data_IF_309643506745
#
_entry.id   IF_309643506745
#
_cell.length_a   1.000
_cell.length_b   1.000
_cell.length_c   1.000
_cell.angle_alpha   90.00
_cell.angle_beta   90.00
_cell.angle_gamma   90.00
#
_symmetry.space_group_name_H-M   'P 1'
#
loop_
_entity.id
_entity.type
_entity.pdbx_description
1 polymer ?
#
# COMPACT_ATOMS: atom_id res chain seq x y z
N UNK A 1 -5.70 -9.19 5.35
CA UNK A 1 -5.26 -8.08 6.30
C UNK A 1 -3.79 -7.41 6.34
N UNK A 2 -3.65 -6.51 6.25
CA UNK A 2 -2.74 -5.81 6.73
C UNK A 2 -1.67 -5.92 7.78
N UNK A 3 -0.40 -6.40 7.55
CA UNK A 3 0.06 -7.05 9.14
C UNK A 3 0.64 -5.90 10.14
N UNK A 4 0.71 -4.71 9.25
CA UNK A 4 1.56 -3.35 9.78
C UNK A 4 0.51 -3.29 11.08
N UNK A 5 -0.56 -3.40 11.11
CA UNK A 5 -1.23 -3.65 12.36
C UNK A 5 -1.06 -4.40 13.61
N UNK A 6 -0.52 -5.73 13.16
CA UNK A 6 -0.08 -6.43 14.66
C UNK A 6 1.05 -6.22 14.63
N UNK A 7 2.27 -5.72 13.73
CA UNK A 7 3.34 -4.95 13.73
C UNK A 7 3.32 -3.96 15.27
N UNK A 8 2.75 -2.82 14.91
CA UNK A 8 2.33 -1.70 15.44
C UNK A 8 1.73 -2.55 17.28
N UNK A 9 0.54 -3.50 17.14
CA UNK A 9 0.48 -4.03 18.74
C UNK A 9 1.84 -4.11 19.83
N UNK A 10 2.88 -4.61 18.51
CA UNK A 10 4.11 -5.44 19.21
C UNK A 10 4.91 -4.38 19.67
N UNK A 11 5.23 -3.78 18.61
CA UNK A 11 6.38 -2.76 19.05
C UNK A 11 5.70 -1.22 19.90
N UNK A 12 4.35 -1.07 19.63
CA UNK A 12 3.85 0.06 20.18
C UNK A 12 3.96 -0.46 21.97
N UNK A 13 3.05 -1.30 22.11
CA UNK A 13 3.28 -2.08 23.45
C UNK A 13 4.63 -1.93 24.36
N UNK A 14 5.59 -2.08 23.79
CA UNK A 14 6.45 -2.14 24.55
C UNK A 14 7.37 -0.66 24.73
N UNK A 15 7.34 0.26 23.91
CA UNK A 15 7.74 1.45 23.80
C UNK A 15 6.19 2.33 24.24
N UNK A 16 5.15 1.85 24.89
CA UNK A 16 4.00 2.63 25.94
C UNK A 16 4.80 3.36 27.01
N UNK A 17 4.47 4.60 27.10
CA UNK A 17 4.65 4.98 28.20
C UNK A 17 3.37 5.17 29.48
N UNK A 18 2.27 4.57 29.10
CA UNK A 18 1.27 4.70 30.06
C UNK A 18 1.37 4.14 31.83
N UNK A 19 1.35 5.37 32.62
CA UNK A 19 1.86 4.94 34.01
C UNK A 19 1.42 3.93 34.54
N UNK A 20 -0.03 3.46 34.35
CA UNK A 20 -0.76 1.78 34.62
C UNK A 20 0.24 0.63 34.19
N UNK A 21 0.75 0.97 33.00
CA UNK A 21 1.19 -0.47 32.89
C UNK A 21 2.80 -0.63 33.18
N UNK A 22 3.45 0.14 33.56
CA UNK A 22 4.40 0.29 34.20
C UNK A 22 4.65 0.58 35.32
N UNK A 23 3.51 0.27 36.26
CA UNK A 23 2.90 0.13 37.88
C UNK A 23 3.90 -1.05 38.20
N UNK A 24 3.82 -2.28 37.40
CA UNK A 24 4.66 -3.67 37.80
C UNK A 24 6.39 -3.52 37.12
N UNK A 25 7.24 -3.12 37.88
CA UNK A 25 8.42 -3.20 37.41
C UNK A 25 9.13 -3.96 36.99
N UNK A 26 8.55 -5.40 36.45
CA UNK A 26 8.77 -6.31 35.58
C UNK A 26 8.66 -6.35 33.89
N UNK A 27 7.35 -5.46 33.92
CA UNK A 27 6.62 -5.64 32.50
C UNK A 27 7.03 -4.92 31.38
N UNK A 28 7.69 -4.08 31.28
CA UNK A 28 9.04 -3.35 30.66
C UNK A 28 9.65 -3.96 30.33
N UNK A 29 10.61 -4.83 31.77
CA UNK A 29 11.81 -5.41 30.93
C UNK A 29 11.22 -6.64 30.23
N UNK A 30 9.99 -7.28 30.57
CA UNK A 30 9.50 -8.16 29.56
C UNK A 30 9.06 -7.95 28.64
N UNK A 31 8.77 -6.76 28.04
CA UNK A 31 8.19 -6.22 26.59
C UNK A 31 10.11 -6.16 25.68
N UNK A 32 10.75 -5.81 26.46
CA UNK A 32 11.70 -5.63 25.59
C UNK A 32 12.78 -6.21 25.78
N UNK A 33 13.30 -6.85 26.78
CA UNK A 33 14.46 -7.76 27.30
C UNK A 33 14.14 -9.75 26.66
N UNK A 34 14.68 -9.82 25.52
CA UNK A 34 14.48 -10.86 25.51
C UNK A 34 13.20 -11.48 24.74
N UNK A 35 12.50 -10.38 24.39
CA UNK A 35 10.88 -10.40 23.46
C UNK A 35 11.38 -10.73 22.22
N UNK A 36 11.02 -12.02 21.39
CA UNK A 36 10.97 -11.75 20.16
C UNK A 36 10.60 -11.09 19.46
N UNK A 37 11.11 -10.67 18.05
CA UNK A 37 10.74 -9.86 17.35
C UNK A 37 10.08 -9.44 16.41
N UNK A 38 9.59 -8.98 16.34
CA UNK A 38 8.07 -9.26 15.51
C UNK A 38 8.34 -10.16 13.67
N UNK A 39 9.07 -9.93 13.30
CA UNK A 39 9.81 -10.51 12.21
C UNK A 39 9.81 -12.44 12.56
N UNK A 40 10.05 -12.72 13.55
CA UNK A 40 10.11 -13.90 13.78
C UNK A 40 8.86 -14.53 14.37
N UNK A 41 7.48 -13.81 14.63
CA UNK A 41 6.06 -14.21 14.54
C UNK A 41 5.71 -14.40 12.92
N UNK A 42 5.99 -14.16 12.07
CA UNK A 42 5.44 -13.86 10.97
C UNK A 42 5.84 -15.42 10.43
N UNK A 43 6.27 -16.44 10.88
CA UNK A 43 6.59 -17.78 10.79
C UNK A 43 5.83 -18.53 11.64
N UNK A 44 5.25 -17.92 12.85
CA UNK A 44 4.08 -18.36 13.32
C UNK A 44 3.24 -17.80 13.58
N UNK A 45 2.45 -17.20 12.38
CA UNK A 45 0.96 -16.87 12.37
C UNK A 45 -0.05 -17.92 12.12
N UNK A 46 -1.42 -18.03 12.45
CA UNK A 46 -1.60 -16.95 13.50
C UNK A 46 -1.50 -16.55 14.69
N UNK A 47 -1.43 -15.71 15.04
CA UNK A 47 -0.85 -15.45 17.01
C UNK A 47 -2.33 -15.76 17.80
N UNK A 48 -1.90 -16.36 18.70
CA UNK A 48 -2.25 -16.35 19.61
C UNK A 48 -2.78 -16.00 20.92
N UNK A 49 -4.04 -16.24 21.59
CA UNK A 49 -4.27 -15.56 22.99
C UNK A 49 -3.17 -16.03 24.11
N UNK A 50 -2.65 -15.60 25.37
CA UNK A 50 -1.57 -15.62 25.80
C UNK A 50 -0.17 -16.27 25.25
N UNK A 51 -0.03 -16.34 24.21
CA UNK A 51 1.11 -16.80 23.37
C UNK A 51 2.05 -16.06 23.19
N UNK A 52 1.87 -14.66 22.59
CA UNK A 52 3.09 -13.75 22.39
C UNK A 52 2.94 -13.00 24.11
N UNK A 53 4.28 -11.73 23.47
CA UNK A 53 4.31 -10.55 24.74
C UNK A 53 3.32 -9.70 25.05
N UNK A 54 2.27 -10.01 23.92
CA UNK A 54 1.02 -8.89 23.76
C UNK A 54 0.25 -9.61 25.37
N UNK A 55 0.63 -10.56 25.76
CA UNK A 55 -0.34 -11.14 26.98
C UNK A 55 -0.28 -10.51 28.52
N UNK A 56 1.20 -9.68 28.16
CA UNK A 56 1.63 -8.22 29.37
C UNK A 56 0.71 -7.30 29.12
N UNK A 57 -0.02 -7.31 28.35
CA UNK A 57 -0.90 -5.90 27.70
C UNK A 57 -2.38 -6.30 27.20
N UNK A 58 -3.24 -6.51 28.50
CA UNK A 58 -4.17 -7.66 27.06
C UNK A 58 -5.17 -6.67 26.49
N UNK A 59 -5.12 -5.00 27.32
CA UNK A 59 -5.78 -4.12 25.86
C UNK A 59 -5.13 -4.37 24.19
N UNK A 60 -3.69 -4.66 24.41
CA UNK A 60 -3.60 -4.54 22.98
C UNK A 60 -3.44 -5.91 22.11
N UNK A 61 -3.71 -7.23 23.23
CA UNK A 61 -3.72 -9.02 22.86
C UNK A 61 -4.87 -8.81 21.79
N UNK A 62 -5.89 -7.90 23.46
CA UNK A 62 -7.55 -8.36 22.51
C UNK A 62 -7.81 -7.47 21.40
N UNK A 63 -6.92 -6.37 20.99
CA UNK A 63 -6.74 -5.45 20.11
C UNK A 63 -6.96 -6.08 18.88
N UNK A 64 -5.41 -6.52 19.27
CA UNK A 64 -4.65 -7.22 17.82
C UNK A 64 -5.18 -8.33 17.26
N UNK A 65 -6.28 -9.58 18.61
CA UNK A 65 -6.80 -10.96 18.26
C UNK A 65 -8.35 -10.10 17.39
N UNK A 66 -9.11 -9.41 17.77
CA UNK A 66 -9.77 -8.80 17.24
C UNK A 66 -9.62 -8.26 15.88
N UNK A 67 -9.01 -7.38 15.79
CA UNK A 67 -8.05 -6.87 14.17
C UNK A 67 -7.86 -8.73 13.00
N UNK A 68 -7.50 -9.12 13.99
CA UNK A 68 -7.07 -10.24 13.19
C UNK A 68 -8.62 -11.25 12.98
N UNK A 69 -9.06 -11.74 13.32
CA UNK A 69 -10.00 -12.42 13.35
C UNK A 69 -11.45 -11.96 13.16
N UNK A 70 -11.39 -10.63 13.25
CA UNK A 70 -13.37 -9.94 13.25
C UNK A 70 -13.22 -9.67 11.59
N UNK A 71 -13.17 -11.12 10.84
CA UNK A 71 -13.17 -11.02 9.08
C UNK A 71 -13.94 -10.04 8.11
N UNK A 72 -15.31 -10.38 8.65
CA UNK A 72 -16.68 -9.94 7.93
C UNK A 72 -16.73 -8.59 8.67
N UNK A 73 -17.38 -7.53 7.57
CA UNK A 73 -17.60 -6.25 8.05
C UNK A 73 -19.08 -5.70 8.61
N UNK A 74 -18.72 -6.21 9.84
CA UNK A 74 -20.17 -6.09 11.23
C UNK A 74 -20.09 -4.59 12.08
N UNK A 75 -20.50 -4.81 12.88
CA UNK A 75 -20.45 -3.34 13.52
C UNK A 75 -19.61 -2.68 13.79
N UNK A 76 -18.64 -3.84 14.56
CA UNK A 76 -17.00 -3.34 14.65
C UNK A 76 -16.55 -2.49 13.39
N UNK A 77 -16.50 -2.78 12.29
CA UNK A 77 -15.76 -2.15 11.71
C UNK A 77 -16.60 -0.67 11.20
N UNK A 78 -17.73 -0.41 11.41
CA UNK A 78 -18.52 0.66 11.35
C UNK A 78 -18.02 1.78 12.40
N UNK A 79 -17.79 1.29 13.06
CA UNK A 79 -17.40 2.69 14.07
C UNK A 79 -16.47 3.96 13.88
N UNK A 80 -16.66 4.83 13.84
CA UNK A 80 -16.32 6.44 13.20
C UNK A 80 -14.86 6.47 13.19
N UNK A 81 -14.14 6.16 13.90
CA UNK A 81 -12.32 5.58 14.28
C UNK A 81 -11.97 5.04 13.39
N UNK A 82 -12.59 3.91 12.62
CA UNK A 82 -12.83 3.06 11.53
C UNK A 82 -12.89 3.19 10.33
N UNK A 83 -14.31 3.53 10.00
CA UNK A 83 -14.98 3.81 9.03
C UNK A 83 -15.58 5.40 8.91
N UNK A 84 -14.47 6.66 8.95
CA UNK A 84 -15.02 8.08 8.91
C UNK A 84 -16.11 8.20 7.84
N UNK A 85 -16.21 7.39 6.72
CA UNK A 85 -16.83 7.16 5.49
C UNK A 85 -18.38 7.35 5.78
N UNK A 86 -18.69 6.31 6.74
CA UNK A 86 -20.40 6.32 7.12
C UNK A 86 -21.06 7.07 7.71
N UNK A 87 -19.43 8.49 8.55
CA UNK A 87 -19.92 9.24 9.47
C UNK A 87 -19.84 10.83 8.87
N UNK A 88 -19.73 10.61 7.38
CA UNK A 88 -18.82 12.53 6.95
C UNK A 88 -20.10 13.25 7.68
N UNK A 89 -21.47 13.21 7.45
CA UNK A 89 -22.34 13.75 7.82
C UNK A 89 -22.48 14.32 9.15
N UNK A 90 -21.89 13.82 10.21
CA UNK A 90 -21.57 14.06 11.19
C UNK A 90 -20.54 14.84 11.62
N UNK A 91 -19.48 15.24 10.67
CA UNK A 91 -18.51 15.88 10.57
C UNK A 91 -18.29 17.78 10.64
N UNK A 92 -18.40 18.18 12.13
CA UNK A 92 -18.13 19.63 12.10
C UNK A 92 -18.18 20.34 11.20
N UNK A 93 -18.79 21.97 11.16
CA UNK A 93 -18.46 22.36 9.64
C UNK A 93 -17.41 23.34 10.10
N UNK A 94 -15.90 23.03 10.22
CA UNK A 94 -14.80 23.60 10.24
C UNK A 94 -14.03 23.23 8.95
N UNK A 95 -12.86 24.24 8.36
CA UNK A 95 -12.21 23.81 7.75
C UNK A 95 -11.15 23.19 7.80
N UNK A 96 -11.07 22.06 6.94
CA UNK A 96 -10.52 21.22 7.54
C UNK A 96 -9.02 20.82 6.17
N UNK A 97 -7.91 20.46 6.57
CA UNK A 97 -6.39 20.21 5.94
C UNK A 97 -6.36 18.64 5.53
N UNK A 98 -6.45 18.00 4.66
CA UNK A 98 -6.13 16.97 4.28
C UNK A 98 -4.52 16.71 3.74
N UNK A 99 -3.62 16.18 4.25
CA UNK A 99 -2.31 16.07 3.99
C UNK A 99 -2.25 14.33 3.92
N UNK A 100 -1.68 13.90 3.08
CA UNK A 100 -1.59 12.72 2.68
C UNK A 100 0.02 12.36 2.05
N UNK A 101 0.22 10.65 1.33
CA UNK A 101 1.16 10.60 0.53
C UNK A 101 1.05 9.30 -0.36
N UNK A 102 1.68 9.65 -1.71
CA UNK A 102 1.56 8.31 -2.62
C UNK A 102 2.06 7.19 -1.73
N UNK A 103 3.14 7.20 -1.36
CA UNK A 103 3.71 5.87 -0.56
C UNK A 103 3.03 5.74 0.39
N UNK A 104 1.38 6.39 1.49
CA UNK A 104 1.26 6.21 2.68
C UNK A 104 0.07 4.92 2.48
N UNK A 105 0.13 4.20 3.75
CA UNK A 105 -0.71 3.18 3.66
C UNK A 105 -2.76 3.72 3.76
N UNK A 106 -2.51 5.19 3.96
CA UNK A 106 -3.70 5.49 4.11
C UNK A 106 -4.40 6.42 2.73
N UNK A 107 -3.97 6.21 1.53
CA UNK A 107 -4.07 7.62 0.97
C UNK A 107 -5.31 7.17 0.46
N UNK A 108 -5.89 5.70 0.15
CA UNK A 108 -7.31 5.94 -0.31
C UNK A 108 -8.36 6.51 0.72
N UNK A 109 -8.17 6.46 1.95
CA UNK A 109 -8.75 6.84 2.85
C UNK A 109 -8.83 8.80 2.80
N UNK A 110 -7.62 9.52 2.49
CA UNK A 110 -7.06 10.68 2.45
C UNK A 110 -8.14 11.05 1.11
N UNK A 111 -8.53 10.63 -0.05
CA UNK A 111 -9.26 11.20 -1.26
C UNK A 111 -10.68 10.71 -0.58
N UNK A 112 -10.86 9.80 -0.13
CA UNK A 112 -12.46 9.04 0.09
C UNK A 112 -12.77 10.29 1.29
N UNK A 113 -12.03 10.63 1.79
CA UNK A 113 -12.43 11.95 2.99
C UNK A 113 -12.58 13.65 2.67
N UNK A 114 -11.55 13.20 1.56
CA UNK A 114 -11.50 14.81 0.76
C UNK A 114 -13.06 14.80 0.18
N UNK A 115 -13.66 13.79 -0.47
CA UNK A 115 -14.41 13.51 -1.64
C UNK A 115 -15.99 13.72 -0.63
N UNK A 116 -16.03 12.79 0.22
CA UNK A 116 -17.02 12.72 1.00
C UNK A 116 -17.57 14.02 1.89
N UNK A 117 -16.10 14.34 2.40
CA UNK A 117 -16.63 15.85 2.76
C UNK A 117 -17.43 17.22 1.63
N UNK A 118 -16.51 17.02 0.63
CA UNK A 118 -16.23 18.03 -0.38
C UNK A 118 -17.89 18.29 -0.72
N UNK A 119 -18.43 17.16 -0.79
CA UNK A 119 -19.71 16.75 -1.87
C UNK A 119 -21.28 17.41 -0.56
N UNK A 120 -20.59 17.48 0.66
CA UNK A 120 -21.40 17.78 1.74
C UNK A 120 -20.90 19.12 1.92
N UNK A 121 -20.84 20.12 0.94
CA UNK A 121 -20.40 21.39 1.22
C UNK A 121 -19.16 21.99 2.23
N UNK A 122 -18.58 20.88 2.85
CA UNK A 122 -17.44 21.40 3.48
C UNK A 122 -16.15 21.83 3.27
N UNK A 123 -15.58 22.88 3.71
CA UNK A 123 -14.67 23.43 3.16
C UNK A 123 -13.16 22.44 3.44
N UNK A 124 -13.20 22.07 2.48
CA UNK A 124 -11.35 20.78 2.68
C UNK A 124 -10.63 20.85 1.42
N UNK A 125 -9.33 20.92 1.84
CA UNK A 125 -8.23 21.09 0.90
C UNK A 125 -7.20 19.54 1.15
N UNK A 126 -6.77 19.40 0.06
CA UNK A 126 -5.70 18.10 0.06
C UNK A 126 -4.98 18.55 -0.29
N UNK A 127 -3.67 18.28 0.07
CA UNK A 127 -2.12 18.41 -0.05
C UNK A 127 -1.42 17.02 0.01
N UNK A 128 -1.11 16.12 -1.09
CA UNK A 128 -0.34 15.02 -1.50
C UNK A 128 1.07 15.12 -2.03
N UNK A 129 1.92 14.90 -1.35
CA UNK A 129 3.40 14.46 -2.10
C UNK A 129 3.64 13.06 -2.39
N UNK A 130 4.87 12.56 -2.57
CA UNK A 130 5.30 11.30 -2.79
C UNK A 130 6.28 10.95 -1.76
N UNK A 131 5.36 11.07 -0.54
CA UNK A 131 5.63 10.64 0.64
C UNK A 131 5.17 9.23 1.51
N UNK A 132 6.14 8.99 2.44
CA UNK A 132 5.35 7.81 3.12
C UNK A 132 5.13 7.86 4.24
N UNK A 133 4.50 7.63 5.30
CA UNK A 133 3.52 7.59 6.20
C UNK A 133 4.43 8.65 7.40
N UNK A 134 4.26 9.41 8.18
CA UNK A 134 4.74 10.45 9.22
C UNK A 134 5.30 12.03 9.08
N UNK A 135 5.16 12.43 10.16
CA UNK A 135 5.60 14.24 10.21
C UNK A 135 6.49 14.84 9.84
N UNK A 136 7.97 13.93 9.45
CA UNK A 136 8.98 14.07 9.14
C UNK A 136 8.91 14.04 7.82
N UNK A 137 7.95 13.26 7.03
CA UNK A 137 8.32 12.79 5.56
C UNK A 137 7.92 13.66 4.62
N UNK A 138 6.94 14.82 4.45
CA UNK A 138 6.92 15.61 4.23
C UNK A 138 8.12 16.91 3.60
N UNK A 139 8.87 16.18 4.48
CA UNK A 139 10.49 17.90 4.23
C UNK A 139 11.18 16.83 3.73
N UNK A 140 11.22 15.46 3.35
CA UNK A 140 11.85 14.68 2.39
C UNK A 140 12.32 14.79 0.67
N UNK A 141 12.94 14.57 0.00
CA UNK A 141 13.38 14.44 -1.30
C UNK A 141 12.67 13.39 -1.82
N UNK A 142 13.16 12.13 -0.74
CA UNK A 142 12.43 10.57 -1.91
C UNK A 142 11.56 10.00 -0.50
N UNK A 143 11.55 8.85 -1.19
CA UNK A 143 10.63 7.43 -0.61
C UNK A 143 10.82 6.46 -1.15
N UNK A 144 11.28 6.08 -0.21
CA UNK A 144 12.30 4.36 -0.48
C UNK A 144 13.47 4.50 -0.89
N UNK A 145 14.03 3.79 -2.02
CA UNK A 145 14.85 4.04 -3.17
C UNK A 145 14.84 4.94 -3.93
N UNK A 146 14.30 5.70 -3.79
CA UNK A 146 13.39 6.95 -5.26
C UNK A 146 13.19 8.10 -4.62
N UNK A 147 14.07 9.16 -4.94
CA UNK A 147 14.50 10.52 -5.17
C UNK A 147 13.67 11.07 -6.42
N UNK A 148 12.67 12.14 -5.50
CA UNK A 148 11.52 13.17 -6.31
C UNK A 148 12.29 14.42 -6.54
N UNK A 149 13.32 14.49 -6.32
CA UNK A 149 13.44 15.71 -6.42
C UNK A 149 13.83 16.99 -5.10
N UNK A 150 14.07 18.45 -5.09
CA UNK A 150 14.22 18.67 -4.36
C UNK A 150 13.09 19.91 -3.77
N UNK A 151 12.12 19.82 -5.24
CA UNK A 151 11.13 20.63 -5.49
C UNK A 151 9.67 19.49 -4.80
N UNK A 152 10.29 18.29 -4.42
CA UNK A 152 9.22 17.29 -3.78
C UNK A 152 9.06 17.42 -2.36
N UNK A 153 10.32 18.00 -1.73
CA UNK A 153 10.48 18.35 -0.54
C UNK A 153 9.97 19.75 -0.07
N UNK A 154 8.76 19.95 1.29
CA UNK A 154 8.35 21.24 2.34
C UNK A 154 9.51 21.29 2.60
N UNK A 155 9.52 22.92 2.83
CA UNK A 155 10.71 23.49 3.36
C UNK A 155 10.11 23.43 5.14
N UNK A 156 9.07 23.51 5.42
CA UNK A 156 8.10 23.00 6.75
C UNK A 156 7.07 22.43 6.78
N UNK A 157 7.08 21.28 7.29
CA UNK A 157 5.50 20.77 7.23
C UNK A 157 4.88 21.26 8.26
N UNK A 158 5.52 21.73 9.31
CA UNK A 158 4.98 23.12 10.37
C UNK A 158 4.55 24.14 10.26
N UNK A 159 5.41 24.36 9.09
CA UNK A 159 4.56 25.94 8.25
C UNK A 159 3.37 25.70 7.73
N UNK A 160 3.25 24.78 7.12
CA UNK A 160 2.11 24.13 6.24
C UNK A 160 1.02 23.95 7.22
N UNK A 161 0.84 24.06 8.29
CA UNK A 161 -0.11 23.87 9.47
C UNK A 161 -0.21 25.43 9.88
N UNK A 162 1.16 25.84 10.46
CA UNK A 162 1.01 26.82 10.94
C UNK A 162 0.10 28.21 10.10
N UNK A 163 0.56 27.97 8.77
CA UNK A 163 -0.32 28.86 7.25
C UNK A 163 -1.90 28.58 7.64
N UNK A 164 -2.51 27.19 7.76
CA UNK A 164 -3.39 26.83 7.70
C UNK A 164 -4.13 27.67 9.23
N UNK A 165 -3.46 27.36 10.16
CA UNK A 165 -4.27 28.08 11.26
C UNK A 165 -4.74 29.60 11.47
N UNK A 166 -3.14 30.26 10.89
CA UNK A 166 -3.08 31.78 11.06
C UNK A 166 -4.18 32.23 9.92
N UNK A 167 -4.39 31.74 8.63
CA UNK A 167 -5.55 31.84 7.79
C UNK A 167 -6.81 31.38 8.24
N UNK A 168 -7.48 29.99 8.85
CA UNK A 168 -9.07 30.39 9.41
C UNK A 168 -9.12 30.77 10.79
N UNK A 169 -7.82 30.89 11.55
CA UNK A 169 -8.55 30.93 12.83
C UNK A 169 -7.98 33.04 13.25
N UNK A 170 -7.37 33.38 12.26
CA UNK A 170 -6.86 34.92 12.83
C UNK A 170 -6.98 35.44 11.43
N UNK A 171 -7.75 35.11 10.60
CA UNK A 171 -7.80 35.84 9.46
C UNK A 171 -8.62 37.20 9.47
N UNK A 172 -8.65 38.09 8.53
CA UNK A 172 -8.72 39.56 8.96
C UNK A 172 -10.23 39.98 8.57
N UNK A 173 -11.31 38.48 7.84
CA UNK A 173 -12.89 38.70 7.54
C UNK A 173 -12.12 38.44 6.21
N UNK A 174 -11.57 38.70 5.36
CA UNK A 174 -11.32 37.82 4.25
C UNK A 174 -12.01 36.91 3.69
N UNK A 175 -12.71 36.03 2.22
CA UNK A 175 -12.35 34.96 2.43
C UNK A 175 -11.03 34.29 1.40
N UNK A 176 -10.55 33.30 3.08
CA UNK A 176 -9.34 32.98 2.82
C UNK A 176 -9.06 32.01 1.73
N UNK A 177 -10.35 31.93 1.07
CA UNK A 177 -10.05 30.69 -0.28
C UNK A 177 -9.86 31.41 -1.81
N UNK A 178 -9.71 32.49 -1.47
CA UNK A 178 -9.77 33.32 -2.91
C UNK A 178 -8.72 33.29 -4.20
N UNK A 179 -8.73 32.79 -5.06
CA UNK A 179 -7.87 32.86 -5.99
C UNK A 179 -7.13 31.18 -6.08
N UNK A 180 -7.52 30.64 -4.98
CA UNK A 180 -6.90 29.14 -4.57
C UNK A 180 -7.41 27.91 -4.58
N UNK A 181 -6.72 27.05 -5.46
CA UNK A 181 -6.89 25.60 -5.82
C UNK A 181 -7.34 24.82 -4.39
N UNK A 182 -8.43 23.94 -4.32
CA UNK A 182 -8.59 23.02 -3.58
C UNK A 182 -7.38 21.97 -3.21
N UNK A 183 -7.25 21.26 -4.21
CA UNK A 183 -6.32 20.56 -4.38
C UNK A 183 -4.97 20.74 -5.01
N UNK A 184 -3.83 20.20 -4.31
CA UNK A 184 -2.13 20.22 -4.23
C UNK A 184 -1.70 18.70 -4.21
N UNK A 185 -1.58 18.72 -5.33
CA UNK A 185 -0.81 16.89 -5.67
C UNK A 185 0.53 16.86 -6.58
N UNK A 186 1.31 16.15 -6.27
CA UNK A 186 2.65 16.16 -7.18
C UNK A 186 2.43 14.74 -7.37
N UNK A 187 3.05 15.28 -8.90
CA UNK A 187 3.09 14.29 -10.28
C UNK A 187 4.51 13.71 -9.59
N UNK A 188 4.52 12.47 -9.47
CA UNK A 188 5.96 11.71 -9.79
C UNK A 188 6.53 11.52 -10.91
N UNK A 189 7.54 10.98 -11.18
CA UNK A 189 8.01 10.81 -12.79
C UNK A 189 8.58 11.95 -13.50
N UNK A 190 8.68 11.82 -14.56
CA UNK A 190 9.60 12.67 -15.76
C UNK A 190 11.15 13.06 -15.38
N UNK A 191 11.95 12.24 -14.62
CA UNK A 191 12.85 12.37 -13.84
C UNK A 191 13.94 11.95 -14.91
N UNK A 192 15.57 11.64 -14.26
CA UNK A 192 16.29 11.80 -15.54
C UNK A 192 16.75 9.86 -15.26
N UNK A 193 16.12 9.65 -14.69
CA UNK A 193 16.58 8.08 -13.86
C UNK A 193 17.69 7.35 -13.53
N UNK A 194 18.30 8.54 -13.65
CA UNK A 194 20.05 8.50 -12.97
C UNK A 194 19.85 7.91 -11.46
N UNK A 195 21.01 7.61 -11.02
CA UNK A 195 21.51 7.11 -9.86
C UNK A 195 22.01 8.25 -9.46
N UNK A 196 21.18 9.01 -7.72
CA UNK A 196 21.34 10.00 -7.20
C UNK A 196 22.84 9.65 -6.64
N UNK A 197 23.37 11.12 -6.26
CA UNK A 197 24.57 10.50 -4.81
C UNK A 197 24.54 9.82 -3.57
N UNK A 198 23.18 9.70 -3.17
CA UNK A 198 22.52 8.73 -1.95
C UNK A 198 22.67 7.10 -3.04
N UNK A 199 22.35 7.28 -4.21
CA UNK A 199 22.15 5.62 -4.58
C UNK A 199 20.93 5.59 -4.53
N UNK A 200 19.89 6.56 -4.91
CA UNK A 200 18.51 6.32 -5.16
C UNK A 200 18.23 6.69 -6.97
N UNK A 201 17.35 6.00 -7.24
CA UNK A 201 16.72 6.24 -9.08
C UNK A 201 16.18 7.93 -8.83
N UNK A 202 16.39 8.89 -9.86
CA UNK A 202 16.07 10.08 -9.70
C UNK A 202 14.54 10.01 -10.72
N UNK A 203 13.72 10.01 -9.82
CA UNK A 203 12.58 9.50 -10.61
C UNK A 203 11.53 10.84 -10.96
N UNK A 204 12.35 12.20 -10.09
CA UNK A 204 11.57 13.05 -10.65
C UNK A 204 9.81 13.53 -9.96
N UNK A 205 9.82 14.96 -10.34
CA UNK A 205 8.09 15.28 -10.36
C UNK A 205 8.05 16.57 -10.65
N UNK A 206 6.85 17.00 -10.29
CA UNK A 206 6.51 18.77 -10.42
C UNK A 206 5.33 18.27 -9.21
N UNK A 207 5.28 20.01 -8.82
CA UNK A 207 3.78 20.43 -8.08
C UNK A 207 2.35 20.42 -8.93
N UNK A 208 1.13 20.37 -9.04
CA UNK A 208 0.03 20.72 -9.68
C UNK A 208 -1.18 21.06 -8.65
N UNK A 209 -1.64 22.36 -8.98
CA UNK A 209 -2.62 22.82 -8.67
C UNK A 209 -3.90 21.95 -9.27
N UNK A 210 -5.41 21.78 -8.33
CA UNK A 210 -6.10 20.93 -9.14
C UNK A 210 -7.63 21.50 -8.92
N UNK A 211 -8.60 21.45 -9.04
CA UNK A 211 -10.21 22.15 -8.75
C UNK A 211 -10.64 21.35 -7.88
N UNK A 212 -10.37 19.95 -8.33
CA UNK A 212 -11.32 18.74 -7.77
C UNK A 212 -10.89 17.51 -7.68
N UNK A 213 -10.92 16.38 -7.48
CA UNK A 213 -10.25 15.36 -7.17
C UNK A 213 -11.56 14.24 -7.19
N UNK A 214 -11.92 12.89 -8.44
CA UNK A 214 -10.64 12.71 -9.42
C UNK A 214 -10.40 13.88 -10.16
N UNK A 215 -9.88 14.39 -11.10
CA UNK A 215 -9.78 15.34 -11.82
C UNK A 215 -10.67 15.08 -13.14
N UNK A 216 -11.51 16.08 -13.31
CA UNK A 216 -12.60 16.26 -14.44
C UNK A 216 -11.86 15.56 -15.84
N UNK A 217 -10.87 15.96 -16.29
CA UNK A 217 -10.20 15.52 -17.70
C UNK A 217 -9.88 14.04 -17.72
N UNK A 218 -10.24 13.36 -16.41
CA UNK A 218 -9.52 12.50 -15.77
C UNK A 218 -10.52 11.57 -17.17
N UNK A 219 -9.22 10.10 -18.01
CA UNK A 219 -10.33 9.70 -19.32
C UNK A 219 -9.51 7.72 -18.55
N UNK A 220 -11.03 7.47 -17.82
CA UNK A 220 -10.67 6.00 -17.34
C UNK A 220 -10.54 5.11 -18.62
N UNK A 221 -9.45 4.72 -18.82
CA UNK A 221 -8.68 3.43 -20.19
C UNK A 221 -8.63 2.02 -19.67
N UNK A 222 -9.13 1.58 -20.28
CA UNK A 222 -9.03 -0.03 -19.67
C UNK A 222 -7.65 -0.34 -20.95
N UNK A 223 -7.03 -1.06 -19.97
CA UNK A 223 -5.76 -1.93 -20.69
C UNK A 223 -5.83 -3.29 -20.62
N UNK A 224 -6.42 -4.29 -21.13
CA UNK A 224 -6.78 -5.81 -21.25
C UNK A 224 -5.40 -6.21 -20.87
N UNK A 225 -5.08 -7.42 -20.23
CA UNK A 225 -4.12 -8.49 -20.93
C UNK A 225 -4.31 -9.14 -21.93
N UNK A 226 -3.02 -9.75 -22.59
CA UNK A 226 -2.92 -10.64 -23.63
C UNK A 226 -2.44 -11.98 -22.79
N UNK A 227 -2.67 -12.81 -23.53
CA UNK A 227 -1.68 -14.32 -23.91
C UNK A 227 -0.45 -14.44 -23.74
N UNK A 228 0.14 -13.36 -24.71
CA UNK A 228 1.15 -13.37 -24.59
C UNK A 228 2.35 -12.60 -23.65
N UNK A 229 1.63 -11.97 -22.44
CA UNK A 229 2.26 -11.00 -21.47
C UNK A 229 1.59 -9.48 -21.69
N UNK A 230 1.40 -9.25 -22.94
CA UNK A 230 0.77 -7.67 -23.40
C UNK A 230 0.12 -6.92 -22.50
N UNK A 231 -0.01 -6.22 -22.33
CA UNK A 231 -0.91 -5.47 -21.75
C UNK A 231 -1.51 -4.33 -22.93
N UNK A 232 -2.36 -3.91 -23.00
CA UNK A 232 -2.77 -2.84 -23.96
C UNK A 232 -4.19 -2.34 -24.15
N UNK A 233 -4.46 -0.99 -24.43
CA UNK A 233 -5.71 -0.64 -24.53
C UNK A 233 -6.59 -1.51 -25.56
N UNK A 234 -6.00 -1.83 -26.53
CA UNK A 234 -6.55 -3.15 -27.62
C UNK A 234 -7.43 -4.27 -26.50
N UNK A 235 -8.59 -4.26 -27.45
CA UNK A 235 -9.17 -5.57 -26.83
C UNK A 235 -8.49 -6.59 -27.09
N UNK A 236 -8.42 -8.01 -26.30
CA UNK A 236 -8.43 -9.28 -26.39
C UNK A 236 -9.59 -9.90 -26.93
N UNK A 237 -8.89 -10.25 -28.34
CA UNK A 237 -10.00 -10.80 -29.50
C UNK A 237 -9.95 -12.09 -29.30
N UNK A 238 -8.57 -12.83 -28.57
CA UNK A 238 -8.33 -14.24 -28.72
C UNK A 238 -9.88 -15.45 -27.96
N UNK A 239 -9.97 -16.09 -28.51
CA UNK A 239 -11.28 -17.12 -27.75
C UNK A 239 -10.25 -18.24 -27.16
N UNK A 240 -10.70 -18.42 -25.91
CA UNK A 240 -10.18 -19.57 -25.12
C UNK A 240 -8.92 -19.15 -24.76
N UNK A 241 -8.57 -18.28 -24.29
CA UNK A 241 -7.22 -17.62 -23.96
C UNK A 241 -7.18 -17.19 -21.97
N UNK A 242 -6.01 -17.88 -21.43
CA UNK A 242 -5.91 -17.55 -19.91
C UNK A 242 -4.85 -17.95 -19.56
N UNK A 243 -4.56 -17.69 -18.33
CA UNK A 243 -2.67 -18.11 -17.77
C UNK A 243 -3.35 -18.70 -16.28
N UNK A 244 -2.57 -19.61 -16.05
CA UNK A 244 -2.57 -20.46 -14.92
C UNK A 244 -1.54 -20.58 -13.98
N UNK A 245 -1.34 -20.51 -12.53
CA UNK A 245 -0.42 -20.46 -11.98
C UNK A 245 -0.67 -21.14 -11.00
N UNK A 246 0.36 -21.81 -9.87
CA UNK A 246 -0.04 -22.55 -8.86
C UNK A 246 0.79 -22.01 -7.45
N UNK A 247 -0.11 -21.12 -6.82
CA UNK A 247 -0.15 -20.66 -5.45
C UNK A 247 0.44 -21.54 -4.01
N UNK A 248 1.50 -21.64 -3.62
CA UNK A 248 1.74 -22.24 -2.41
C UNK A 248 2.10 -20.92 -1.20
N UNK A 249 0.89 -21.49 -0.02
CA UNK A 249 1.20 -20.43 1.13
C UNK A 249 2.21 -20.76 1.97
N UNK A 250 3.09 -21.54 1.56
CA UNK A 250 4.28 -21.97 1.94
C UNK A 250 5.30 -21.78 1.73
N UNK A 251 5.60 -20.79 0.44
CA UNK A 251 6.69 -20.19 0.01
C UNK A 251 5.62 -18.43 -0.78
N UNK A 252 4.99 -17.85 0.17
CA UNK A 252 4.65 -16.81 -0.34
C UNK A 252 5.50 -15.52 -1.45
N UNK A 253 4.88 -14.85 -2.29
CA UNK A 253 5.86 -13.59 -2.96
C UNK A 253 5.91 -12.85 -1.99
N UNK A 254 7.19 -12.31 -1.86
CA UNK A 254 7.41 -11.41 -1.24
C UNK A 254 7.27 -10.07 -1.35
N UNK A 255 6.82 -9.20 -0.77
CA UNK A 255 6.44 -7.82 -0.36
C UNK A 255 8.22 -7.06 -0.63
N UNK A 256 7.96 -6.07 -1.41
CA UNK A 256 9.24 -5.39 -1.70
C UNK A 256 9.00 -4.02 -1.88
N UNK A 257 8.87 -2.83 -0.88
CA UNK A 257 8.10 -1.65 -0.91
C UNK A 257 6.58 -1.25 -0.62
N UNK A 258 6.26 -0.24 -1.41
CA UNK A 258 4.60 0.12 -1.67
C UNK A 258 3.61 0.95 -0.33
N UNK A 259 2.98 1.14 -0.20
CA UNK A 259 1.79 1.62 0.76
C UNK A 259 1.85 1.22 1.71
N UNK A 260 3.10 1.09 2.54
CA UNK A 260 3.14 0.40 3.73
C UNK A 260 3.42 1.42 5.11
N UNK A 261 2.95 1.19 6.42
CA UNK A 261 3.48 1.99 7.39
C UNK A 261 3.42 1.24 8.66
N UNK A 262 4.23 1.50 9.48
CA UNK A 262 4.28 0.20 10.39
C UNK A 262 4.74 -0.84 10.89
N UNK A 263 5.06 -1.10 9.57
CA UNK A 263 5.74 -2.83 9.62
C UNK A 263 7.09 -2.84 9.98
N UNK A 264 6.81 -2.25 11.07
CA UNK A 264 8.97 -2.28 11.78
C UNK A 264 8.26 -3.02 13.25
N UNK A 265 9.40 -3.04 13.58
CA UNK A 265 10.03 -4.21 15.23
C UNK A 265 10.42 -3.45 15.93
N UNK A 266 11.05 -3.45 17.59
CA UNK A 266 11.61 -2.97 18.20
C UNK A 266 12.81 -4.16 18.43
N UNK A 267 13.91 -3.74 17.45
CA UNK A 267 15.16 -4.63 17.92
C UNK A 267 15.80 -4.40 19.39
N UNK A 268 16.97 -5.42 19.19
CA UNK A 268 17.74 -5.62 20.74
C UNK A 268 17.92 -3.84 21.36
N UNK A 269 18.57 -3.66 22.44
CA UNK A 269 19.16 -2.78 23.14
C UNK A 269 20.30 -2.32 22.28
N UNK A 270 20.37 -0.98 22.26
CA UNK A 270 22.14 -0.77 21.62
C UNK A 270 22.80 -0.90 22.68
N UNK A 271 24.04 -1.38 22.13
CA UNK A 271 25.14 -1.67 23.09
C UNK A 271 25.68 -0.87 24.12
N UNK A 272 25.86 -1.43 25.38
CA UNK A 272 26.19 -0.22 26.62
C UNK A 272 24.95 0.24 27.29
N UNK A 273 23.56 0.09 26.63
CA UNK A 273 21.86 0.44 27.39
C UNK A 273 21.60 -1.26 28.08
N UNK A 274 21.53 -0.78 29.81
CA UNK A 274 20.93 -2.12 30.24
C UNK A 274 19.64 -1.71 30.73
N UNK A 275 19.15 -0.55 30.17
CA UNK A 275 17.89 0.11 30.49
C UNK A 275 16.93 0.34 29.62
N UNK A 276 15.77 -0.24 29.41
CA UNK A 276 15.01 -0.19 27.82
C UNK A 276 14.58 1.49 28.32
N UNK A 277 14.59 1.94 29.61
CA UNK A 277 13.92 3.42 29.53
C UNK A 277 15.14 4.68 29.11
N UNK A 278 16.47 4.30 28.94
CA UNK A 278 17.48 4.69 28.18
C UNK A 278 17.53 4.63 27.08
N UNK A 279 16.73 3.61 26.25
CA UNK A 279 16.98 3.36 24.93
C UNK A 279 16.13 4.59 24.09
N UNK A 280 16.01 4.99 23.23
CA UNK A 280 15.26 6.30 22.16
C UNK A 280 14.33 5.11 21.67
N UNK A 281 13.34 5.47 20.98
CA UNK A 281 12.23 4.58 20.26
C UNK A 281 12.96 4.53 19.00
N UNK A 282 14.03 5.64 18.49
CA UNK A 282 14.27 5.67 16.73
C UNK A 282 15.82 4.77 16.86
N UNK A 283 16.24 4.63 18.13
CA UNK A 283 17.58 4.05 18.00
C UNK A 283 17.39 2.29 17.93
N UNK A 284 15.85 2.37 18.30
CA UNK A 284 15.71 0.69 18.39
C UNK A 284 14.57 -0.20 17.07
N UNK A 285 13.94 0.53 16.60
CA UNK A 285 12.94 0.30 15.67
C UNK A 285 13.61 0.75 14.03
N UNK A 286 13.52 -0.87 13.89
CA UNK A 286 13.29 -1.28 12.57
C UNK A 286 12.92 -1.67 11.38
N UNK A 287 12.60 -0.86 10.56
CA UNK A 287 11.77 -1.78 9.21
C UNK A 287 12.09 -3.09 9.20
N UNK A 288 11.15 -3.86 9.04
CA UNK A 288 10.64 -4.97 8.33
C UNK A 288 10.37 -5.24 7.08
N UNK A 289 9.60 -3.80 6.51
CA UNK A 289 9.70 -3.11 5.37
C UNK A 289 9.47 -1.99 5.23
N UNK A 290 10.76 -1.84 3.80
CA UNK A 290 10.75 -0.16 3.87
C UNK A 290 9.58 0.47 2.87
N UNK A 291 8.93 1.34 3.27
CA UNK A 291 7.65 2.22 2.83
C UNK A 291 8.64 2.65 1.68
N UNK A 292 7.83 2.55 0.38
CA UNK A 292 8.10 3.86 -0.82
C UNK A 292 8.41 3.38 -1.67
N UNK A 293 9.10 3.63 -2.86
CA UNK A 293 9.42 2.97 -4.48
C UNK A 293 10.48 2.17 -4.78
N UNK A 294 10.72 0.87 -4.80
CA UNK A 294 12.03 -0.33 -4.67
C UNK A 294 12.13 -0.80 -6.16
N UNK A 295 13.30 -0.82 -6.74
CA UNK A 295 13.30 -1.80 -7.80
C UNK A 295 12.72 -3.09 -7.49
N UNK A 296 11.88 -3.92 -8.01
CA UNK A 296 10.99 -5.61 -7.72
C UNK A 296 11.84 -6.53 -8.08
N UNK A 297 12.83 -6.40 -7.57
CA UNK A 297 14.07 -7.63 -7.34
C UNK A 297 14.78 -7.40 -5.82
N UNK A 298 14.51 -9.29 -5.66
CA UNK A 298 14.81 -9.81 -4.53
C UNK A 298 16.25 -9.16 -3.85
N UNK A 299 15.87 -8.91 -2.70
CA UNK A 299 17.52 -8.33 -2.28
C UNK A 299 17.91 -8.96 -0.70
N UNK A 300 19.11 -9.32 -0.27
CA UNK A 300 19.35 -9.34 1.24
C UNK A 300 19.06 -8.59 1.83
N UNK A 301 18.24 -8.86 2.94
CA UNK A 301 17.42 -7.70 4.18
C UNK A 301 15.81 -7.92 3.39
N UNK A 302 15.52 -8.37 2.34
CA UNK A 302 13.68 -8.47 2.30
C UNK A 302 13.24 -9.82 2.39
N UNK A 303 12.34 -9.73 3.17
CA UNK A 303 11.93 -10.80 4.39
C UNK A 303 11.99 -11.84 3.60
N UNK A 304 11.85 -13.00 3.54
CA UNK A 304 11.50 -14.72 2.84
C UNK A 304 12.20 -14.61 1.76
N UNK A 305 13.27 -13.98 1.86
CA UNK A 305 14.31 -13.90 0.20
C UNK A 305 15.88 -14.32 0.82
N UNK A 306 15.91 -15.41 -0.26
CA UNK A 306 17.57 -15.83 0.18
C UNK A 306 18.26 -15.43 -1.65
N UNK A 307 19.60 -16.36 -1.74
CA UNK A 307 20.36 -15.85 -2.94
C UNK A 307 19.78 -16.92 -3.59
N UNK A 308 19.90 -17.06 -5.32
CA UNK A 308 20.13 -15.45 -6.01
C UNK A 308 19.65 -14.52 -6.03
N UNK A 309 18.13 -14.01 -5.38
CA UNK A 309 17.48 -12.35 -5.69
C UNK A 309 17.58 -12.30 -6.82
N UNK A 310 16.34 -12.68 -7.15
CA UNK A 310 15.91 -12.36 -8.96
C UNK A 310 14.90 -11.55 -8.79
N UNK A 311 14.55 -11.04 -9.76
CA UNK A 311 13.39 -9.82 -9.98
C UNK A 311 12.09 -10.98 -9.85
N UNK A 312 11.12 -10.48 -8.79
CA UNK A 312 9.90 -10.60 -8.14
C UNK A 312 9.33 -11.75 -9.52
N UNK A 313 9.62 -10.94 -10.38
CA UNK A 313 8.54 -11.38 -12.00
C UNK A 313 8.76 -12.41 -12.33
N UNK A 314 9.85 -13.24 -12.12
CA UNK A 314 10.61 -14.26 -12.31
C UNK A 314 9.83 -15.62 -12.07
N UNK A 315 9.52 -15.29 -10.54
CA UNK A 315 8.72 -16.13 -10.00
C UNK A 315 7.59 -16.93 -10.90
N UNK A 316 7.30 -18.16 -10.65
CA UNK A 316 6.36 -18.72 -11.19
C UNK A 316 5.22 -18.54 -11.20
N UNK A 317 5.03 -18.23 -9.81
CA UNK A 317 3.39 -17.57 -9.39
C UNK A 317 3.19 -16.49 -9.28
N UNK A 318 3.90 -15.65 -10.33
CA UNK A 318 3.70 -13.81 -10.17
C UNK A 318 2.98 -13.92 -12.32
N UNK A 319 2.33 -13.50 -12.48
CA UNK A 319 1.56 -13.16 -13.70
C UNK A 319 2.41 -11.57 -14.02
N UNK A 320 3.18 -11.83 -14.69
CA UNK A 320 3.44 -10.31 -15.70
C UNK A 320 2.48 -9.89 -16.81
N UNK A 321 2.49 -8.79 -16.89
CA UNK A 321 1.77 -8.31 -18.53
C UNK A 321 2.06 -7.16 -18.33
N UNK A 322 2.99 -6.27 -19.52
CA UNK A 322 3.10 -4.88 -19.74
C UNK A 322 3.12 -4.70 -21.19
N UNK A 323 3.30 -3.35 -21.14
CA UNK A 323 2.76 -2.73 -22.36
C UNK A 323 4.59 -2.75 -23.51
N UNK A 324 4.42 -2.37 -24.69
CA UNK A 324 5.48 -2.06 -25.54
C UNK A 324 6.06 -0.87 -24.67
N UNK A 325 7.69 -0.36 -25.04
CA UNK A 325 8.06 0.71 -24.42
C UNK A 325 6.83 1.74 -25.34
N UNK A 326 6.69 2.60 -24.51
CA UNK A 326 5.64 3.61 -24.53
C UNK A 326 6.29 4.54 -25.66
N UNK A 327 6.05 4.87 -26.37
CA UNK A 327 5.91 6.25 -27.32
C UNK A 327 5.94 7.21 -27.39
N UNK A 328 4.77 7.89 -26.69
CA UNK A 328 4.93 9.07 -26.06
C UNK A 328 4.68 9.12 -24.13
N UNK A 329 5.06 9.39 -23.53
CA UNK A 329 5.01 10.25 -21.89
C UNK A 329 3.50 10.10 -21.80
N UNK A 330 3.11 9.28 -20.82
CA UNK A 330 1.83 8.84 -20.31
C UNK A 330 1.34 8.94 -19.11
N UNK A 331 0.69 10.39 -18.61
CA UNK A 331 0.18 10.59 -17.14
C UNK A 331 -1.06 9.68 -16.77
N UNK A 332 -0.81 9.34 -15.54
CA UNK A 332 -1.60 8.30 -14.59
C UNK A 332 -1.61 9.02 -13.47
N UNK A 333 -2.89 9.89 -13.49
CA UNK A 333 -3.30 10.06 -12.11
C UNK A 333 -4.64 9.73 -11.62
N UNK A 334 -4.82 9.31 -10.63
CA UNK A 334 -6.60 9.30 -9.86
C UNK A 334 -6.48 7.86 -9.73
N UNK A 335 -7.59 6.89 -9.37
CA UNK A 335 -8.31 5.96 -8.42
C UNK A 335 -7.45 5.13 -9.73
N UNK A 336 -7.24 3.81 -9.51
CA UNK A 336 -7.04 2.56 -10.14
C UNK A 336 -8.22 1.45 -9.92
N UNK A 337 -8.29 0.86 -10.74
CA UNK A 337 -8.85 -0.82 -10.36
C UNK A 337 -8.31 -2.00 -11.43
N UNK A 338 -8.41 -2.80 -11.11
CA UNK A 338 -8.05 -4.05 -11.55
C UNK A 338 -9.33 -5.19 -11.38
N UNK A 339 -9.85 -5.25 -12.71
CA UNK A 339 -10.92 -5.98 -12.82
C UNK A 339 -10.30 -7.45 -13.53
N UNK A 340 -10.57 -8.75 -12.52
CA UNK A 340 -9.74 -9.83 -13.11
C UNK A 340 -11.33 -10.83 -13.40
N UNK A 341 -10.98 -11.76 -14.38
CA UNK A 341 -12.23 -12.93 -14.39
C UNK A 341 -10.93 -13.83 -13.49
N UNK A 342 -11.29 -14.62 -12.92
CA UNK A 342 -10.19 -15.80 -12.39
C UNK A 342 -11.57 -16.85 -11.58
N UNK A 343 -10.54 -17.83 -11.44
CA UNK A 343 -11.05 -19.12 -11.21
C UNK A 343 -9.94 -20.12 -10.00
N UNK A 344 -10.03 -20.92 -9.47
CA UNK A 344 -9.25 -21.51 -8.18
C UNK A 344 -9.29 -22.84 -8.24
N UNK A 345 -8.43 -23.38 -7.91
CA UNK A 345 -8.92 -25.06 -7.56
C UNK A 345 -9.06 -25.02 -6.26
N UNK A 346 -8.61 -23.92 -5.11
CA UNK A 346 -9.16 -23.65 -3.74
C UNK A 346 -10.49 -23.07 -3.79
N UNK A 347 -10.84 -23.36 -2.28
CA UNK A 347 -12.43 -23.27 -2.23
C UNK A 347 -11.98 -21.39 -1.64
N UNK A 348 -10.98 -20.71 -1.50
CA UNK A 348 -10.91 -19.42 -1.41
C UNK A 348 -8.69 -19.34 -1.86
N UNK A 349 -8.44 -17.90 -1.63
CA UNK A 349 -7.44 -17.55 -2.20
C UNK A 349 -7.38 -16.32 -2.03
N UNK A 350 -6.09 -15.67 -2.23
CA UNK A 350 -6.34 -13.99 -2.62
C UNK A 350 -5.58 -13.81 -3.62
N UNK A 351 -5.93 -12.43 -4.62
CA UNK A 351 -5.18 -11.88 -6.11
C UNK A 351 -5.11 -10.78 -5.80
N UNK A 352 -3.69 -10.37 -6.18
CA UNK A 352 -2.86 -9.50 -5.66
C UNK A 352 -3.17 -8.93 -6.95
N UNK A 353 -2.56 -7.48 -7.09
CA UNK A 353 -2.00 -6.59 -8.28
C UNK A 353 -1.02 -5.07 -8.00
N UNK A 354 -0.18 -5.45 -8.75
CA UNK A 354 0.78 -4.19 -8.38
C UNK A 354 1.10 -3.35 -9.63
N UNK A 355 1.05 -2.18 -9.79
CA UNK A 355 1.46 -1.18 -11.05
C UNK A 355 2.78 -0.85 -10.87
N UNK A 356 3.28 -1.08 -11.44
CA UNK A 356 4.98 -0.90 -11.90
C UNK A 356 5.33 0.26 -13.45
N UNK A 357 6.26 1.24 -12.86
CA UNK A 357 6.94 2.10 -14.23
C UNK A 357 7.99 1.14 -14.41
N UNK A 358 8.27 0.59 -15.12
CA UNK A 358 9.63 -0.34 -15.83
C UNK A 358 10.40 0.49 -16.98
N UNK A 359 11.52 0.88 -16.10
CA UNK A 359 12.93 2.21 -16.60
C UNK A 359 13.71 1.03 -17.57
N UNK A 360 13.96 1.62 -18.98
CA UNK A 360 15.10 0.99 -19.81
C UNK A 360 16.63 0.59 -19.11
N UNK A 361 16.55 -0.51 -19.83
CA UNK A 361 18.17 -0.25 -19.61
C UNK A 361 19.08 1.15 -19.45
N UNK A 362 20.19 1.04 -18.61
CA UNK A 362 20.88 2.43 -18.76
C UNK A 362 22.31 2.23 -17.45
N UNK A 363 23.44 3.60 -18.11
CA UNK A 363 24.34 2.62 -17.53
C UNK A 363 24.19 2.67 -15.84
N UNK A 364 23.44 3.68 -15.07
CA UNK A 364 23.14 3.21 -13.71
C UNK A 364 22.05 2.14 -13.49
N UNK A 365 21.69 1.63 -14.23
CA UNK A 365 20.59 -0.05 -14.34
C UNK A 365 20.79 -0.36 -15.28
N UNK A 366 21.93 -1.51 -15.12
CA UNK A 366 22.27 -2.29 -16.60
C UNK A 366 20.76 -2.96 -16.96
N UNK A 367 20.30 -3.17 -16.19
CA UNK A 367 19.13 -4.28 -16.36
C UNK A 367 17.68 -3.67 -16.57
N UNK A 368 17.22 -2.28 -16.21
CA UNK A 368 16.41 -1.25 -16.26
C UNK A 368 15.82 -1.55 -14.80
N UNK A 369 15.30 -0.89 -14.92
CA UNK A 369 14.64 -0.61 -13.02
C UNK A 369 12.85 -1.17 -12.90
N UNK A 370 12.51 -1.59 -12.25
CA UNK A 370 11.13 -2.05 -12.32
C UNK A 370 10.65 -1.47 -10.64
N UNK A 371 9.79 -0.23 -10.62
CA UNK A 371 10.01 0.39 -9.63
C UNK A 371 7.85 0.62 -9.65
N UNK A 372 7.78 -0.06 -8.48
CA UNK A 372 6.48 -0.13 -7.59
C UNK A 372 5.92 1.49 -7.31
N UNK A 373 4.47 1.54 -8.04
CA UNK A 373 3.60 2.90 -7.42
C UNK A 373 2.89 2.64 -6.69
N UNK A 374 1.70 1.71 -6.93
CA UNK A 374 1.17 0.61 -6.16
C UNK A 374 0.90 -0.02 -5.85
N UNK A 375 0.08 -1.14 -5.32
CA UNK A 375 -0.33 -2.41 -5.13
C UNK A 375 -1.16 -2.75 -3.82
N UNK A 376 -2.02 -3.91 -4.04
CA UNK A 376 -3.07 -3.79 -3.41
C UNK A 376 -3.70 -5.36 -3.94
N UNK A 377 -4.71 -6.25 -2.62
CA UNK A 377 -5.07 -7.33 -2.81
C UNK A 377 -6.85 -7.54 -2.74
N UNK A 378 -7.15 -8.40 -3.02
CA UNK A 378 -8.58 -9.20 -3.29
C UNK A 378 -8.59 -10.58 -2.62
N UNK A 379 -9.17 -10.54 -1.32
CA UNK A 379 -9.19 -11.53 -0.60
C UNK A 379 -10.56 -12.24 -1.53
N UNK A 380 -10.41 -13.53 -1.96
CA UNK A 380 -11.57 -14.01 -2.84
C UNK A 380 -12.76 -14.26 -2.00
N UNK A 381 -12.73 -14.46 -1.03
CA UNK A 381 -14.24 -14.89 -0.07
C UNK A 381 -14.86 -13.78 -0.10
N UNK A 382 -14.38 -12.57 -0.41
CA UNK A 382 -15.23 -11.70 -0.29
C UNK A 382 -15.19 -10.47 -1.61
N UNK A 383 -15.46 -10.80 -2.52
CA UNK A 383 -15.41 -10.62 -4.15
C UNK A 383 -16.91 -9.99 -4.41
N UNK A 384 -17.88 -10.52 -3.60
CA UNK A 384 -18.89 -9.93 -3.84
C UNK A 384 -19.22 -8.98 -2.84
N UNK A 385 -18.13 -8.08 -1.88
CA UNK A 385 -18.50 -7.54 -0.62
C UNK A 385 -18.05 -7.71 0.44
N UNK A 386 -17.89 -6.73 1.72
CA UNK A 386 -16.69 -7.31 2.73
C UNK A 386 -18.30 -7.15 4.12
N UNK A 387 -19.08 -7.30 3.38
CA UNK A 387 -20.06 -7.66 4.75
C UNK A 387 -20.27 -9.15 5.50
N UNK A 388 -19.94 -10.36 4.40
CA UNK A 388 -20.11 -11.84 4.57
C UNK A 388 -18.92 -12.80 4.12
N UNK A 389 -18.47 -13.02 4.11
CA UNK A 389 -17.44 -14.66 3.33
C UNK A 389 -18.50 -15.09 2.07
N UNK A 390 -18.28 -15.13 1.21
CA UNK A 390 -19.23 -15.81 0.12
C UNK A 390 -17.67 -16.56 -0.57
N UNK A 391 -18.09 -17.87 -0.41
CA UNK A 391 -16.96 -19.01 -1.22
C UNK A 391 -17.53 -19.35 -2.68
N UNK A 392 -16.43 -19.46 -3.54
CA UNK A 392 -16.11 -19.22 -4.59
C UNK A 392 -16.20 -20.74 -5.24
N UNK A 393 -16.93 -21.90 -5.60
CA UNK A 393 -16.51 -23.08 -5.41
C UNK A 393 -15.60 -23.20 -6.43
N UNK A 394 -14.84 -24.59 -5.80
CA UNK A 394 -13.70 -24.88 -7.01
C UNK A 394 -13.73 -25.29 -8.35
N UNK A 395 -12.87 -24.51 -9.16
CA UNK A 395 -13.35 -24.47 -10.35
C UNK A 395 -13.98 -23.52 -11.31
N UNK A 396 -15.32 -22.95 -10.14
CA UNK A 396 -15.98 -21.81 -10.65
C UNK A 396 -15.49 -20.90 -11.33
N UNK A 397 -15.74 -19.77 -11.94
CA UNK A 397 -15.29 -18.69 -12.94
C UNK A 397 -15.87 -17.35 -12.05
N UNK A 398 -15.59 -16.22 -11.56
CA UNK A 398 -16.47 -15.11 -11.60
C UNK A 398 -15.22 -14.05 -11.81
N UNK A 399 -16.03 -13.04 -11.81
CA UNK A 399 -14.87 -11.53 -11.45
C UNK A 399 -14.50 -11.12 -10.41
N UNK A 400 -13.18 -10.57 -9.71
CA UNK A 400 -12.91 -10.22 -8.86
C UNK A 400 -12.62 -8.73 -9.23
N UNK A 401 -13.02 -7.66 -8.26
CA UNK A 401 -12.22 -6.05 -8.55
C UNK A 401 -10.95 -5.83 -7.35
N UNK A 402 -10.06 -5.51 -7.72
CA UNK A 402 -8.96 -5.04 -6.68
C UNK A 402 -9.03 -3.26 -7.15
N UNK A 403 -9.16 -3.14 -6.30
CA UNK A 403 -8.83 -1.37 -6.23
C UNK A 403 -7.39 -1.12 -5.51
N UNK A 404 -6.56 -0.44 -6.18
CA UNK A 404 -5.53 -0.24 -6.19
C UNK A 404 -5.00 1.17 -4.87
N UNK A 405 -4.45 1.32 -4.01
CA UNK A 405 -4.38 2.94 -3.75
C UNK A 405 -4.10 3.77 -5.09
N UNK A 406 -4.29 4.80 -5.30
CA UNK A 406 -4.52 6.16 -5.61
C UNK A 406 -3.30 7.03 -6.36
N UNK A 407 -2.54 6.96 -7.69
CA UNK A 407 -1.60 7.40 -7.66
C UNK A 407 -1.31 9.09 -8.46
N UNK A 408 -0.53 9.51 -8.92
CA UNK A 408 -0.41 10.63 -9.27
C UNK A 408 1.24 10.48 -10.53
N UNK A 409 1.80 9.45 -11.29
CA UNK A 409 2.86 9.34 -12.02
C UNK A 409 2.70 9.75 -13.59
N UNK A 410 3.65 10.28 -14.06
CA UNK A 410 4.13 10.21 -15.46
C UNK A 410 4.93 9.01 -15.85
N UNK A 411 4.66 7.96 -16.24
CA UNK A 411 5.02 7.12 -17.19
C UNK A 411 6.23 8.11 -18.76
N UNK A 412 7.22 7.95 -17.75
CA UNK A 412 7.98 8.69 -19.54
C UNK A 412 8.21 7.63 -20.82
N UNK A 413 8.28 8.17 -21.90
CA UNK A 413 8.56 7.87 -23.24
C UNK A 413 9.98 6.39 -22.79
N UNK A 414 10.04 5.16 -23.70
CA UNK A 414 10.48 4.43 -23.53
C UNK A 414 10.61 3.37 -22.37
N UNK A 415 9.69 3.84 -21.32
CA UNK A 415 9.52 3.13 -20.18
C UNK A 415 8.37 2.53 -20.49
N UNK A 416 8.10 1.05 -19.62
CA UNK A 416 6.80 0.55 -19.69
C UNK A 416 5.91 0.46 -18.87
N UNK A 417 4.62 0.53 -18.87
CA UNK A 417 3.57 0.42 -18.25
C UNK A 417 3.53 -1.14 -17.77
N UNK A 418 3.71 -1.66 -16.31
CA UNK A 418 3.52 -2.77 -16.02
C UNK A 418 2.76 -3.74 -14.67
N UNK A 419 1.60 -4.91 -14.95
CA UNK A 419 1.13 -5.05 -14.12
C UNK A 419 1.32 -6.39 -13.67
N UNK A 420 1.88 -6.62 -12.22
CA UNK A 420 1.73 -7.84 -11.58
C UNK A 420 0.97 -8.63 -10.65
N UNK A 421 0.28 -9.82 -11.31
CA UNK A 421 -0.33 -10.23 -10.90
C UNK A 421 -0.61 -11.40 -10.07
N UNK A 422 -0.32 -11.91 -8.45
CA UNK A 422 -0.14 -13.11 -7.78
C UNK A 422 -1.22 -13.21 -6.88
N UNK A 423 -1.22 -14.00 -5.83
CA UNK A 423 -2.05 -14.53 -4.74
C UNK A 423 -1.59 -14.70 -3.60
N UNK A 424 -0.34 -13.45 -3.13
CA UNK A 424 0.41 -13.33 -2.13
C UNK A 424 1.20 -12.15 -2.53
N UNK A 425 1.77 -10.97 -1.39
CA UNK A 425 2.27 -10.14 -0.97
C UNK A 425 2.54 -9.97 0.01
N UNK A 426 3.42 -10.90 0.69
CA UNK A 426 4.03 -10.98 2.06
C UNK A 426 5.42 -10.28 2.43
N UNK A 427 5.66 -9.67 3.40
CA UNK A 427 4.58 -9.85 4.43
C UNK A 427 3.38 -8.27 4.96
N UNK A 428 3.66 -7.67 3.50
CA UNK A 428 2.60 -6.19 3.85
C UNK A 428 1.31 -7.07 4.42
N UNK A 429 0.56 -8.08 3.34
CA UNK A 429 -0.63 -8.48 4.09
C UNK A 429 -0.20 -10.27 4.17
N UNK A 430 -1.03 -10.78 5.33
CA UNK A 430 -0.75 -11.70 5.43
C UNK A 430 -1.33 -12.88 4.63
N UNK A 431 -1.03 -14.08 4.52
CA UNK A 431 -1.20 -15.20 3.77
C UNK A 431 -2.38 -15.80 3.65
N UNK A 432 -3.27 -15.75 2.76
CA UNK A 432 -4.50 -16.76 2.81
C UNK A 432 -3.58 -18.13 2.62
N UNK A 433 -4.13 -19.70 3.49
CA UNK A 433 -4.03 -20.56 3.65
C UNK A 433 -4.69 -21.38 2.29
N UNK A 434 -5.68 -21.08 1.49
CA UNK A 434 -6.71 -21.62 0.48
C UNK A 434 -7.70 -22.32 0.88
N UNK A 435 -7.90 -22.81 2.41
CA UNK A 435 -8.23 -23.79 3.28
C UNK A 435 -9.64 -23.61 3.71
N UNK A 436 -10.01 -21.98 2.95
CA UNK A 436 -11.80 -21.52 3.81
C UNK A 436 -11.49 -21.55 4.92
N UNK A 437 -10.96 -22.26 6.00
CA UNK A 437 -10.76 -21.42 7.53
C UNK A 437 -11.26 -20.55 7.72
N UNK A 438 -11.40 -20.12 9.16
CA UNK A 438 -11.73 -18.24 9.59
C UNK A 438 -10.38 -18.18 9.88
N UNK A 439 -10.64 -16.66 8.87
CA UNK A 439 -9.30 -16.06 9.01
C UNK A 439 -8.76 -15.85 10.29
N UNK A 440 -7.24 -16.06 10.27
CA UNK A 440 -6.58 -15.51 11.77
C UNK A 440 -6.50 -16.72 12.92
N UNK A 441 -7.36 -17.88 12.39
CA UNK A 441 -7.83 -18.92 13.12
C UNK A 441 -7.14 -20.19 12.21
N UNK A 442 -6.46 -20.28 10.83
CA UNK A 442 -6.41 -21.23 10.10
C UNK A 442 -5.15 -22.48 11.10
N UNK A 443 -4.91 -23.25 10.71
CA UNK A 443 -3.52 -24.19 10.93
C UNK A 443 -3.14 -25.08 9.97
N UNK A 444 -4.18 -24.80 8.79
CA UNK A 444 -3.52 -25.80 7.49
C UNK A 444 -3.38 -24.91 6.39
N UNK A 445 -2.39 -25.66 5.48
CA UNK A 445 -2.46 -25.06 4.59
C UNK A 445 -2.53 -25.57 3.18
N UNK A 446 -3.13 -25.21 1.68
CA UNK A 446 -3.41 -25.89 0.82
C UNK A 446 -2.39 -25.50 -0.50
N UNK A 447 -1.68 -25.85 -1.16
CA UNK A 447 -1.46 -24.73 -2.31
C UNK A 447 -2.75 -25.01 -3.50
N UNK A 448 -3.11 -23.88 -4.16
CA UNK A 448 -3.82 -24.15 -5.21
C UNK A 448 -3.31 -23.45 -6.71
N UNK A 449 -3.90 -24.29 -7.51
CA UNK A 449 -3.41 -23.31 -9.10
C UNK A 449 -5.01 -22.26 -9.34
N UNK A 450 -4.59 -21.31 -9.63
CA UNK A 450 -5.08 -20.16 -9.95
C UNK A 450 -5.21 -19.67 -11.59
N UNK A 451 -6.39 -19.61 -12.06
CA UNK A 451 -6.07 -18.77 -13.07
C UNK A 451 -6.58 -17.59 -13.64
N UNK A 452 -6.01 -16.54 -14.35
CA UNK A 452 -6.58 -15.33 -15.23
C UNK A 452 -7.25 -15.75 -16.40
N UNK A 453 -7.98 -15.53 -16.62
CA UNK A 453 -8.62 -15.19 -17.90
C UNK A 453 -8.78 -13.63 -18.73
N UNK A 454 -8.19 -14.12 -19.96
CA UNK A 454 -8.00 -12.78 -20.86
C UNK A 454 -8.64 -13.67 -22.43
N UNK A 455 -9.65 -14.10 -22.21
CA UNK A 455 -10.23 -14.22 -23.46
C UNK A 455 -11.35 -12.95 -24.30
N UNK A 456 -11.76 -13.01 -25.28
CA UNK A 456 -12.87 -11.99 -25.66
C UNK A 456 -13.91 -11.89 -24.90
N UNK A 457 -14.68 -12.78 -24.24
CA UNK A 457 -15.97 -12.98 -23.52
C UNK A 457 -14.97 -12.58 -21.87
N UNK A 458 -13.81 -12.91 -21.69
CA UNK A 458 -13.57 -12.44 -20.35
C UNK A 458 -12.10 -12.01 -20.27
N UNK A 459 -12.63 -10.76 -20.82
CA UNK A 459 -11.45 -9.35 -20.60
C UNK A 459 -11.20 -9.28 -19.11
N UNK A 460 -10.19 -9.91 -18.72
CA UNK A 460 -9.51 -9.20 -17.54
C UNK A 460 -8.55 -7.77 -18.25
N UNK A 461 -8.47 -6.91 -17.19
CA UNK A 461 -7.82 -5.65 -17.30
C UNK A 461 -7.73 -4.71 -16.42
N UNK A 462 -6.93 -3.53 -16.35
CA UNK A 462 -6.44 -2.71 -15.42
C UNK A 462 -7.53 -1.38 -16.28
N UNK A 463 -7.94 -0.69 -15.17
CA UNK A 463 -8.63 0.62 -15.49
C UNK A 463 -7.57 1.72 -15.34
N UNK A 464 -6.91 2.41 -15.58
CA UNK A 464 -6.13 3.81 -15.46
C UNK A 464 -7.00 4.81 -16.13
N UNK A 465 -6.64 5.63 -14.66
CA UNK A 465 -7.06 7.37 -15.23
C UNK A 465 -6.12 8.24 -15.78
N UNK A 466 -6.50 7.73 -16.93
CA UNK A 466 -4.73 8.71 -18.29
C UNK A 466 -5.32 10.03 -18.03
N UNK A 467 -4.24 10.84 -17.70
CA UNK A 467 -4.40 12.50 -18.25
C UNK A 467 -3.86 12.88 -19.42
N UNK A 468 -4.87 13.37 -20.45
CA UNK A 468 -5.13 13.94 -21.48
C UNK A 468 -3.63 14.65 -21.58
N UNK A 469 -2.60 14.68 -22.69
CA UNK A 469 -1.70 15.91 -22.67
C UNK A 469 -2.95 16.42 -23.38
N UNK A 470 -2.41 18.31 -22.89
CA UNK A 470 -3.34 19.05 -23.23
C UNK A 470 -2.29 19.70 -24.68
N UNK A 471 -3.33 19.99 -25.38
CA UNK A 471 -3.24 20.04 -27.14
C UNK A 471 -2.23 21.70 -27.05
#
# INVERSE_FOLDING_TARGET
MELRFIAWAFWHSATNTQSRLKQDPWIDPALNLGAAAFHEWLTRMPIREGQTQLALVPTYEKWALEILTHSDRDEYWKHPSVCPREHWDNFPDAATLIVGGWYDSYTRATFDNYIGLSERGRRVRLLVGPWTHGSVKPELTYAGDVDFGPDAALDSFRAVHFDWFERYVRGDGSDPDDGEAPVKIFIMGGGSGERSVGGRLQHGGRWRDEQEWPLARTQFTPYHLHADGRLSADAADESDSSTTYRFDPSNPVPSNGGNISSLAELGPLPSGIADSASASRDSRVRQILEPGGFDQVEHEGLHGCSPPFLPLGSRPDVLVFQTDPLENDLEVTGPIEVKLWVKSSAVDTDFTAKLIDVYPPSRWYPRGYALNLSDSIMRLRYRKGPEAADFLPPGEIDQVTITLYPTSNLFARGHRLRLDISSSNFPRFDVNPNTGEPIGRDRLRAAADNTVFHDSERRSQIILPIIPSGD
#
